data_IF_799311068555
#
_entry.id   IF_799311068555
#
_cell.length_a   1.000
_cell.length_b   1.000
_cell.length_c   1.000
_cell.angle_alpha   90.00
_cell.angle_beta   90.00
_cell.angle_gamma   90.00
#
_symmetry.space_group_name_H-M   'P 1'
#
loop_
_entity.id
_entity.type
_entity.pdbx_description
1 polymer ?
#
# COMPACT_ATOMS: atom_id res chain seq x y z
N UNK A 1 4.93 -1.79 25.53
CA UNK A 1 4.38 -2.69 24.75
C UNK A 1 3.72 -1.17 24.04
N UNK A 2 3.72 -1.25 22.71
CA UNK A 2 3.39 -0.13 21.62
C UNK A 2 1.56 -0.20 21.53
N UNK A 3 0.78 0.82 21.50
CA UNK A 3 -0.36 0.51 21.53
C UNK A 3 -0.94 0.15 20.08
N UNK A 4 -1.51 -1.11 20.15
CA UNK A 4 -2.14 -1.36 19.44
C UNK A 4 -2.98 -0.53 18.66
N UNK A 5 -2.85 -0.01 16.88
CA UNK A 5 -3.76 0.82 16.61
C UNK A 5 -5.23 0.57 16.27
N UNK A 6 -6.04 1.33 16.34
CA UNK A 6 -7.26 0.64 16.57
C UNK A 6 -7.87 0.43 14.99
N UNK A 7 -7.52 -0.56 15.01
CA UNK A 7 -7.68 -1.02 13.07
C UNK A 7 -7.18 -2.22 12.69
N UNK A 8 -7.95 -2.97 11.63
CA UNK A 8 -7.31 -4.34 11.26
C UNK A 8 -6.54 -4.12 10.70
N UNK A 9 -5.61 -5.30 10.22
CA UNK A 9 -4.74 -5.28 9.38
C UNK A 9 -4.72 -4.28 7.70
N UNK A 10 -6.12 -4.21 7.04
CA UNK A 10 -5.96 -3.03 6.09
C UNK A 10 -5.79 -1.88 6.70
N UNK A 11 -6.52 -1.55 7.89
CA UNK A 11 -6.71 -0.19 8.03
C UNK A 11 -5.32 0.22 8.30
N UNK A 12 -4.70 -0.92 9.31
CA UNK A 12 -2.55 -0.14 9.21
C UNK A 12 -1.99 0.07 8.24
N UNK A 13 -2.50 -1.24 7.28
CA UNK A 13 -1.95 -0.61 5.86
C UNK A 13 -2.64 0.80 5.14
N UNK A 14 -3.71 1.08 4.98
CA UNK A 14 -3.93 2.00 5.01
C UNK A 14 -3.16 3.18 5.55
N UNK A 15 -3.54 3.44 7.09
CA UNK A 15 -2.83 4.60 7.37
C UNK A 15 -1.02 4.38 6.98
N UNK A 16 -0.25 3.47 6.95
CA UNK A 16 1.08 3.54 7.03
C UNK A 16 1.29 3.89 5.13
N UNK A 17 0.44 3.43 4.11
CA UNK A 17 0.78 4.19 2.81
C UNK A 17 0.53 5.25 2.95
N UNK A 18 -0.81 6.08 3.62
CA UNK A 18 -0.85 7.14 3.41
C UNK A 18 0.02 8.35 4.22
N UNK A 19 0.64 7.71 5.00
CA UNK A 19 2.39 8.29 5.80
C UNK A 19 2.64 8.18 5.16
N UNK A 20 3.35 7.75 4.27
CA UNK A 20 4.73 7.46 3.11
C UNK A 20 4.35 6.96 1.65
N UNK A 21 3.48 8.36 1.27
CA UNK A 21 3.16 8.82 -0.10
C UNK A 21 4.85 9.01 -0.81
N UNK A 22 4.84 8.49 -1.95
CA UNK A 22 5.89 8.75 -2.67
C UNK A 22 7.26 7.82 -2.26
N UNK A 23 7.40 7.03 -0.65
CA UNK A 23 8.35 6.41 -0.50
C UNK A 23 8.02 4.73 -0.98
N UNK A 24 9.14 4.06 -1.39
CA UNK A 24 9.76 2.96 -1.87
C UNK A 24 9.29 1.90 -0.44
N UNK A 25 8.40 1.09 0.39
CA UNK A 25 8.32 0.35 1.12
C UNK A 25 8.58 -1.30 0.65
N UNK A 26 8.94 -1.70 1.58
CA UNK A 26 9.47 -3.16 1.13
C UNK A 26 7.84 -4.18 2.01
N UNK A 27 7.62 -5.54 1.14
CA UNK A 27 6.82 -6.31 1.69
C UNK A 27 7.00 -6.81 3.03
N UNK A 28 8.55 -6.77 3.76
CA UNK A 28 8.69 -7.30 5.10
C UNK A 28 8.17 -6.15 6.20
N UNK A 29 8.71 -4.77 5.68
CA UNK A 29 8.01 -3.81 6.78
C UNK A 29 5.90 -3.59 6.45
N UNK A 30 5.74 -4.13 5.27
CA UNK A 30 4.02 -4.11 5.11
C UNK A 30 3.39 -5.42 6.06
N UNK A 31 4.12 -6.10 5.96
CA UNK A 31 4.12 -7.67 6.91
C UNK A 31 3.86 -7.21 8.41
N UNK A 32 4.69 -6.83 9.12
CA UNK A 32 5.19 -6.27 10.06
C UNK A 32 3.73 -5.40 10.85
N UNK A 33 3.49 -4.23 9.65
CA UNK A 33 2.67 -2.99 9.48
C UNK A 33 1.39 -4.21 9.57
N UNK A 34 0.92 -5.25 9.24
CA UNK A 34 -0.21 -5.78 8.95
C UNK A 34 -0.11 -6.80 10.55
N UNK A 35 0.84 -6.76 11.33
CA UNK A 35 0.38 -7.42 12.60
C UNK A 35 1.31 -8.95 12.10
N UNK A 36 2.03 -9.09 11.30
CA UNK A 36 2.79 -10.24 10.78
C UNK A 36 1.90 -11.60 10.08
N UNK A 37 0.94 -11.10 9.74
CA UNK A 37 -0.25 -12.29 9.12
C UNK A 37 0.26 -12.53 7.52
N UNK A 38 0.15 -13.18 7.46
CA UNK A 38 0.13 -14.21 6.09
C UNK A 38 -0.85 -13.52 5.00
N UNK A 39 -1.88 -12.53 5.28
CA UNK A 39 -2.68 -12.13 4.47
C UNK A 39 -2.61 -10.53 3.95
N UNK A 40 -1.31 -9.99 5.02
CA UNK A 40 -1.17 -8.94 5.05
C UNK A 40 -1.15 -8.45 2.99
N UNK A 41 -0.47 -9.67 1.85
CA UNK A 41 -0.22 -8.80 0.54
C UNK A 41 -1.47 -9.07 -0.08
N UNK A 42 -2.69 -9.47 0.38
CA UNK A 42 -4.24 -9.70 -0.53
C UNK A 42 -4.84 -8.35 0.17
N UNK A 43 -4.44 -7.70 1.77
CA UNK A 43 -5.31 -6.76 2.09
C UNK A 43 -4.63 -5.27 1.20
N UNK A 44 -3.30 -5.55 0.92
CA UNK A 44 -2.52 -4.29 0.03
C UNK A 44 -2.98 -4.75 -1.11
N UNK A 45 -3.86 -5.91 -2.18
CA UNK A 45 -4.46 -5.85 -3.22
C UNK A 45 -6.08 -5.23 -3.01
N UNK A 46 -6.78 -5.15 -1.72
CA UNK A 46 -8.03 -4.86 -1.83
C UNK A 46 -8.02 -3.20 -1.45
N UNK A 47 -6.77 -2.57 -0.95
CA UNK A 47 -6.46 -1.42 -0.54
C UNK A 47 -6.28 -0.63 -2.68
N UNK A 48 -5.80 -1.24 -3.05
CA UNK A 48 -5.65 -0.78 -4.47
C UNK A 48 -7.32 -0.79 -5.53
N UNK A 49 -7.45 -1.96 -5.33
CA UNK A 49 -8.37 -2.39 -6.20
C UNK A 49 -10.25 -2.09 -5.32
N UNK A 50 -10.16 -2.17 -3.64
CA UNK A 50 -11.59 -1.88 -3.50
C UNK A 50 -11.69 -0.63 -3.00
N UNK A 51 -10.20 0.51 -2.50
CA UNK A 51 -10.39 1.65 -2.33
C UNK A 51 -10.01 2.02 -3.48
N UNK A 52 -8.72 2.29 -4.29
CA UNK A 52 -8.57 2.62 -5.82
C UNK A 52 -6.92 3.32 -5.07
N UNK A 53 -6.23 3.28 -4.37
CA UNK A 53 -4.94 3.56 -3.75
C UNK A 53 -4.05 3.27 -4.66
N UNK A 54 -3.59 4.32 -5.24
CA UNK A 54 -2.77 4.30 -6.14
C UNK A 54 -1.15 3.46 -5.80
N UNK A 55 -1.31 2.21 -5.33
CA UNK A 55 -0.02 1.39 -5.07
C UNK A 55 0.42 0.58 -5.97
N UNK A 56 1.07 0.93 -6.12
CA UNK A 56 2.42 0.27 -7.13
C UNK A 56 3.12 -0.75 -6.92
N UNK A 57 3.44 -1.58 -7.38
CA UNK A 57 4.73 -2.95 -7.72
C UNK A 57 5.77 -2.73 -8.81
N UNK A 58 6.90 -3.48 -8.77
CA UNK A 58 7.57 -4.09 -9.87
C UNK A 58 6.39 -3.94 -11.20
N UNK A 59 5.63 -5.03 -11.53
CA UNK A 59 4.85 -4.94 -12.73
C UNK A 59 4.56 -3.67 -13.32
N UNK A 60 4.11 -2.68 -12.00
CA UNK A 60 3.54 -1.31 -12.97
C UNK A 60 4.67 -0.04 -13.19
N UNK A 61 5.69 -0.67 -12.34
CA UNK A 61 6.94 0.43 -12.57
C UNK A 61 8.20 -0.15 -12.39
N UNK A 62 8.86 0.06 -13.60
CA UNK A 62 10.63 -0.76 -13.41
C UNK A 62 11.39 -0.30 -12.63
N UNK A 63 10.99 0.88 -12.09
CA UNK A 63 12.30 1.05 -11.22
C UNK A 63 12.07 0.34 -9.89
N UNK A 64 10.79 -0.23 -9.18
CA UNK A 64 10.33 -1.16 -8.23
C UNK A 64 11.25 -2.45 -8.36
N UNK A 65 11.74 -3.40 -7.31
CA UNK A 65 12.07 -4.27 -7.05
C UNK A 65 10.92 -5.35 -7.04
N UNK A 66 11.21 -6.90 -6.67
CA UNK A 66 10.00 -7.58 -6.33
C UNK A 66 9.97 -7.58 -4.94
N UNK A 67 8.87 -7.51 -4.94
CA UNK A 67 8.84 -7.18 -2.98
C UNK A 67 8.60 -5.81 -2.32
N UNK A 68 8.79 -4.67 -3.37
CA UNK A 68 8.87 -3.46 -3.01
C UNK A 68 7.25 -2.84 -3.86
N UNK A 69 7.04 -1.79 -3.09
CA UNK A 69 5.56 -1.34 -3.19
C UNK A 69 5.64 0.21 -3.05
N UNK A 70 5.04 0.91 -3.67
CA UNK A 70 4.84 2.88 -3.66
C UNK A 70 3.61 2.89 -3.81
N UNK A 71 2.97 3.74 -2.76
CA UNK A 71 1.87 4.59 -2.81
C UNK A 71 2.16 6.23 -3.94
N UNK A 72 1.78 5.75 -4.80
CA UNK A 72 1.83 6.86 -5.62
C UNK A 72 0.75 8.19 -5.57
N UNK A 73 -0.21 8.07 -5.53
CA UNK A 73 -1.25 9.17 -4.68
C UNK A 73 -2.05 8.14 -4.67
N UNK A 74 -2.68 9.19 -3.37
CA UNK A 74 -4.02 8.42 -2.26
C UNK A 74 -5.21 7.70 -2.79
N UNK A 75 -5.20 8.64 -4.23
CA UNK A 75 -6.83 7.68 -5.08
C UNK A 75 -6.41 7.60 -6.41
N UNK A 76 -7.06 7.47 -7.36
CA UNK A 76 -6.45 7.20 -8.86
C UNK A 76 -6.55 8.81 -9.39
N UNK A 77 -5.77 10.01 -9.51
CA UNK A 77 -5.70 10.92 -10.73
C UNK A 77 -6.92 10.57 -11.91
N UNK A 78 -7.74 11.48 -12.37
CA UNK A 78 -8.42 11.32 -13.28
C UNK A 78 -7.99 10.92 -14.36
N UNK A 79 -8.36 9.29 -15.10
CA UNK A 79 -7.40 8.75 -15.57
C UNK A 79 -7.00 9.52 -17.26
N UNK A 80 -7.55 10.20 -17.63
CA UNK A 80 -7.13 11.41 -18.40
C UNK A 80 -8.22 12.56 -18.10
N UNK A 81 -8.01 13.96 -17.59
CA UNK A 81 -8.41 15.00 -18.78
C UNK A 81 -7.81 14.92 -19.93
N UNK A 82 -8.75 14.26 -20.93
CA UNK A 82 -8.82 14.30 -22.71
C UNK A 82 -9.37 15.67 -23.04
N UNK A 83 -9.07 16.72 -23.14
CA UNK A 83 -9.81 17.06 -23.79
C UNK A 83 -9.68 16.91 -25.42
#
# INVERSE_FOLDING_TARGET
MAPKSKGGARDRLRQYFLSHIGEVLDGNTLREVAGGISEWARRVRELRNEEGLQILTHNDRNTLAPGQYLLEEPKPGPAFARD
#
